data_IF_275457651585
#
_entry.id   IF_275457651585
#
_cell.length_a   1.000
_cell.length_b   1.000
_cell.length_c   1.000
_cell.angle_alpha   90.00
_cell.angle_beta   90.00
_cell.angle_gamma   90.00
#
_symmetry.space_group_name_H-M   'P 1'
#
loop_
_entity.id
_entity.type
_entity.pdbx_description
1 polymer ?
#
# COMPACT_ATOMS: atom_id res chain seq x y z
N UNK A 1 16.17 0.81 -30.98
CA UNK A 1 15.83 -0.08 -29.94
C UNK A 1 14.47 -0.37 -29.04
N UNK A 2 13.69 -0.60 -29.42
CA UNK A 2 12.61 -0.75 -29.22
C UNK A 2 12.43 -1.87 -27.63
N UNK A 3 12.94 -1.57 -26.52
CA UNK A 3 12.65 -2.22 -25.42
C UNK A 3 11.46 -2.37 -25.04
N UNK A 4 10.77 -3.92 -26.04
CA UNK A 4 9.66 -4.04 -25.46
C UNK A 4 9.17 -4.75 -24.21
N UNK A 5 8.86 -4.24 -23.24
CA UNK A 5 8.57 -5.11 -22.06
C UNK A 5 7.91 -6.27 -22.38
N UNK A 6 7.93 -7.54 -22.22
CA UNK A 6 7.03 -8.42 -21.87
C UNK A 6 6.36 -8.48 -20.73
N UNK A 7 5.30 -8.16 -20.47
CA UNK A 7 4.62 -8.29 -19.13
C UNK A 7 3.65 -9.67 -19.15
N UNK A 8 4.22 -9.98 -17.47
CA UNK A 8 3.57 -11.05 -17.50
C UNK A 8 2.70 -11.14 -16.88
N UNK A 9 0.92 -10.64 -16.85
CA UNK A 9 0.25 -9.88 -16.29
C UNK A 9 -0.36 -10.97 -14.67
N UNK A 10 -0.05 -12.21 -14.74
CA UNK A 10 -0.45 -13.22 -13.65
C UNK A 10 0.79 -13.14 -12.84
N UNK A 11 2.20 -12.41 -13.17
CA UNK A 11 3.07 -12.31 -12.14
C UNK A 11 3.07 -11.02 -11.15
N UNK A 12 2.61 -9.67 -11.92
CA UNK A 12 1.81 -8.48 -12.04
C UNK A 12 0.46 -8.64 -10.70
N UNK A 13 -0.19 -9.60 -11.21
CA UNK A 13 -1.01 -9.60 -10.13
C UNK A 13 -0.86 -10.64 -9.27
N UNK A 14 -0.41 -11.37 -9.04
CA UNK A 14 0.36 -12.02 -7.74
C UNK A 14 1.10 -10.89 -7.01
N UNK A 15 2.06 -10.28 -7.47
CA UNK A 15 2.70 -8.97 -6.68
C UNK A 15 1.68 -7.77 -6.10
N UNK A 16 0.92 -7.14 -7.09
CA UNK A 16 -0.21 -6.47 -6.44
C UNK A 16 -1.24 -7.08 -5.54
N UNK A 17 -1.33 -8.65 -5.12
CA UNK A 17 -2.08 -8.93 -3.87
C UNK A 17 -1.08 -9.49 -3.01
N UNK A 18 0.21 -9.47 -2.95
CA UNK A 18 1.30 -9.56 -1.96
C UNK A 18 0.90 -8.10 -1.29
N UNK A 19 1.18 -6.96 -2.08
CA UNK A 19 0.64 -5.32 -1.41
C UNK A 19 -0.53 -5.47 -0.92
N UNK A 20 -1.78 -5.81 -1.49
CA UNK A 20 -2.76 -5.88 -0.46
C UNK A 20 -2.77 -6.58 0.74
N UNK A 21 -1.87 -7.57 0.85
CA UNK A 21 -1.47 -8.43 1.88
C UNK A 21 -0.61 -7.33 2.99
N UNK A 22 0.03 -6.72 2.48
CA UNK A 22 1.12 -6.13 3.65
C UNK A 22 -0.09 -4.43 3.68
N UNK A 23 -0.45 -4.08 2.97
CA UNK A 23 -1.58 -3.09 3.03
C UNK A 23 -2.43 -3.51 4.38
N UNK A 24 -2.94 -4.61 4.49
CA UNK A 24 -3.99 -4.96 5.50
C UNK A 24 -3.39 -5.48 6.77
N UNK A 25 -1.80 -6.18 6.83
CA UNK A 25 -0.99 -5.15 7.89
C UNK A 25 -0.67 -4.54 8.60
N UNK A 26 -0.09 -3.62 7.65
CA UNK A 26 0.06 -2.49 8.26
C UNK A 26 -0.68 -1.53 8.06
N UNK A 27 -2.09 -1.68 7.83
CA UNK A 27 -3.40 -1.04 8.70
C UNK A 27 -3.74 -1.50 10.11
N UNK A 28 -3.25 -2.64 10.15
CA UNK A 28 -3.77 -3.31 11.82
C UNK A 28 -2.57 -3.04 12.40
N UNK A 29 -0.98 -2.84 11.83
CA UNK A 29 -0.38 -2.04 12.72
C UNK A 29 -0.65 -0.46 13.09
N UNK A 30 -1.22 0.14 11.88
CA UNK A 30 -1.46 2.01 12.36
C UNK A 30 -2.11 1.46 13.62
N UNK A 31 -3.64 0.57 13.43
CA UNK A 31 -4.70 0.44 14.80
C UNK A 31 -3.84 -0.03 15.74
N UNK A 32 -2.82 -0.89 16.09
CA UNK A 32 -2.12 -1.40 17.03
C UNK A 32 -1.68 0.25 17.64
N UNK A 33 -0.66 0.70 16.89
CA UNK A 33 0.25 1.60 17.48
C UNK A 33 -0.47 2.95 18.00
N UNK A 34 -2.13 3.20 17.21
CA UNK A 34 -2.65 4.30 17.84
C UNK A 34 -3.09 3.98 19.25
N UNK A 35 -3.53 2.75 19.44
CA UNK A 35 -4.00 2.05 20.61
C UNK A 35 -2.87 2.19 22.02
N UNK A 36 -1.86 1.69 21.48
CA UNK A 36 -0.48 2.20 21.80
C UNK A 36 -0.31 3.55 22.80
N UNK A 37 -0.70 4.43 21.92
CA UNK A 37 -0.58 6.16 21.87
C UNK A 37 -1.44 6.84 22.97
N UNK A 38 -2.55 5.79 22.79
CA UNK A 38 -3.38 6.10 23.43
C UNK A 38 -3.53 5.49 25.01
N UNK A 39 -2.78 4.50 24.98
CA UNK A 39 -2.45 3.82 26.51
C UNK A 39 -1.25 4.94 27.24
N UNK A 40 -2.48 4.88 28.92
CA UNK A 40 -1.12 5.37 29.88
C UNK A 40 -0.36 4.26 30.27
N UNK A 41 1.01 4.17 30.07
CA UNK A 41 1.92 3.55 31.08
C UNK A 41 1.79 3.49 32.42
N UNK A 42 1.63 2.68 32.76
CA UNK A 42 1.63 2.67 34.16
C UNK A 42 2.95 2.16 35.20
N UNK A 43 3.79 3.51 35.17
CA UNK A 43 5.48 3.27 35.30
C UNK A 43 4.91 3.78 37.09
N UNK A 44 4.16 3.80 37.44
CA UNK A 44 3.59 4.67 39.18
C UNK A 44 3.69 6.14 38.71
N UNK A 45 3.64 6.87 40.15
CA UNK A 45 3.53 8.06 40.43
C UNK A 45 4.91 9.08 40.81
N UNK A 46 6.14 8.40 40.87
CA UNK A 46 7.73 8.72 40.97
C UNK A 46 7.84 9.96 39.73
N UNK A 47 7.79 11.45 40.51
CA UNK A 47 8.58 12.12 38.95
C UNK A 47 9.17 12.09 37.86
N UNK A 48 10.43 10.94 38.14
CA UNK A 48 10.97 10.04 37.10
C UNK A 48 9.87 9.08 35.75
N UNK A 49 9.08 8.52 36.88
CA UNK A 49 8.14 7.68 35.89
C UNK A 49 6.62 8.45 35.40
N UNK A 50 6.52 9.61 36.03
CA UNK A 50 5.55 10.51 34.95
C UNK A 50 6.74 10.65 33.99
N UNK A 51 7.59 11.41 33.72
CA UNK A 51 8.15 12.03 33.20
C UNK A 51 8.77 10.96 31.61
N UNK A 52 9.07 9.66 32.49
CA UNK A 52 9.60 8.23 31.23
C UNK A 52 7.59 8.17 30.31
N UNK A 53 7.13 8.25 31.26
CA UNK A 53 5.26 7.78 30.64
C UNK A 53 5.11 9.40 29.66
N UNK A 54 5.39 10.44 30.04
CA UNK A 54 5.17 11.39 28.90
C UNK A 54 5.98 11.05 27.79
N UNK A 55 7.14 10.89 27.61
CA UNK A 55 7.97 10.46 26.61
C UNK A 55 7.70 8.81 25.81
N UNK A 56 6.72 8.12 26.60
CA UNK A 56 6.41 7.09 25.97
C UNK A 56 5.62 7.38 25.14
N UNK A 57 4.20 8.60 25.62
CA UNK A 57 3.21 8.18 24.80
C UNK A 57 3.44 9.44 23.68
N UNK A 58 4.52 10.25 23.76
CA UNK A 58 5.19 11.04 22.73
C UNK A 58 5.61 9.74 21.35
N UNK A 59 5.95 9.45 22.07
CA UNK A 59 6.95 8.84 21.06
C UNK A 59 6.13 7.72 20.39
N UNK A 60 5.19 7.08 20.84
CA UNK A 60 3.58 6.39 20.63
C UNK A 60 2.76 7.15 19.53
N UNK A 61 2.74 8.27 19.81
CA UNK A 61 1.78 9.37 19.38
C UNK A 61 1.99 9.75 17.60
N UNK A 62 0.99 10.58 17.31
CA UNK A 62 1.09 10.91 16.09
C UNK A 62 2.79 11.52 15.72
N UNK A 63 3.05 12.33 16.29
CA UNK A 63 4.63 12.62 16.33
C UNK A 63 5.85 11.34 15.70
N UNK A 64 5.03 10.54 16.63
CA UNK A 64 6.27 9.17 16.30
C UNK A 64 5.56 7.99 15.87
N UNK A 65 5.84 6.38 16.52
CA UNK A 65 5.19 5.61 15.76
C UNK A 65 3.93 5.73 15.16
N UNK A 66 2.76 6.45 15.61
CA UNK A 66 2.01 5.99 15.03
C UNK A 66 1.54 7.04 13.44
N UNK A 67 2.62 8.03 13.48
CA UNK A 67 2.39 8.84 12.53
C UNK A 67 3.48 7.51 11.35
N UNK A 68 4.28 7.77 11.81
CA UNK A 68 5.40 6.72 10.87
C UNK A 68 4.08 5.56 10.42
N UNK A 69 4.24 4.68 11.16
CA UNK A 69 3.25 3.30 10.65
C UNK A 69 2.25 4.44 9.68
N UNK A 70 1.66 4.85 9.85
CA UNK A 70 0.27 6.26 9.43
C UNK A 70 0.74 6.02 7.70
N UNK A 71 1.89 6.68 8.18
CA UNK A 71 2.97 7.75 6.63
C UNK A 71 3.14 6.33 5.78
N UNK A 72 3.57 5.32 6.22
CA UNK A 72 3.67 4.04 5.47
C UNK A 72 2.65 3.10 4.79
N UNK A 73 1.49 3.21 5.46
CA UNK A 73 0.32 2.76 5.55
C UNK A 73 -0.34 3.58 3.87
N UNK A 74 0.17 4.30 3.76
CA UNK A 74 -0.82 5.84 2.55
C UNK A 74 0.29 5.78 1.69
N UNK A 75 1.48 5.73 1.70
CA UNK A 75 2.23 4.89 0.64
C UNK A 75 2.76 4.00 -0.09
N UNK A 76 2.15 2.47 0.98
CA UNK A 76 1.78 1.52 0.52
C UNK A 76 0.25 1.37 -0.28
N UNK A 77 -0.54 2.14 0.02
CA UNK A 77 -1.88 2.39 -0.34
C UNK A 77 -1.70 2.94 -1.98
N UNK A 78 -1.13 4.03 -2.35
CA UNK A 78 -0.29 5.35 -3.12
C UNK A 78 -0.03 3.80 -4.36
N UNK A 79 1.18 3.45 -3.55
CA UNK A 79 1.90 2.18 -4.99
C UNK A 79 1.12 1.01 -5.45
N UNK A 80 0.55 0.65 -4.26
CA UNK A 80 -1.01 -0.51 -4.57
C UNK A 80 -2.35 -0.36 -5.92
N UNK A 81 -2.83 1.08 -5.34
CA UNK A 81 -3.34 2.27 -6.20
C UNK A 81 -2.71 2.23 -7.93
N UNK A 82 -1.60 2.99 -7.88
CA UNK A 82 -0.52 2.95 -9.04
C UNK A 82 -0.29 1.69 -9.74
N UNK A 83 -0.10 0.91 -8.90
CA UNK A 83 0.26 -0.48 -9.94
C UNK A 83 -0.86 -1.42 -10.71
N UNK A 84 -2.13 -1.14 -9.61
CA UNK A 84 -3.66 -1.71 -10.41
C UNK A 84 -3.90 -0.97 -11.58
N UNK A 85 -3.65 0.56 -11.19
CA UNK A 85 -4.17 1.47 -12.69
C UNK A 85 -3.07 1.50 -14.19
N UNK A 86 -2.14 1.09 -13.56
CA UNK A 86 -0.99 0.55 -14.78
C UNK A 86 -1.29 -0.63 -15.61
N UNK A 87 -1.78 -1.77 -14.64
CA UNK A 87 -2.15 -3.14 -14.91
C UNK A 87 -3.63 -3.06 -15.64
N UNK A 88 -4.43 -2.37 -15.08
CA UNK A 88 -5.58 -2.30 -16.14
C UNK A 88 -5.65 -1.74 -17.26
N UNK A 89 -4.37 -0.29 -17.76
CA UNK A 89 -4.47 -0.04 -18.65
C UNK A 89 -3.72 -0.85 -19.47
N UNK A 90 -2.70 -1.80 -19.35
CA UNK A 90 -1.93 -2.41 -19.80
C UNK A 90 -3.02 -3.66 -20.66
N UNK A 91 -3.30 -4.15 -19.71
CA UNK A 91 -4.49 -5.00 -20.25
C UNK A 91 -5.58 -4.60 -21.53
N UNK A 92 -6.03 -3.48 -20.65
CA UNK A 92 -6.50 -2.79 -22.09
C UNK A 92 -6.13 -2.35 -23.20
N UNK A 93 -5.05 -2.20 -23.07
CA UNK A 93 -4.76 -1.68 -24.19
C UNK A 93 -4.01 -3.27 -25.05
N UNK A 94 -4.07 -4.81 -24.54
CA UNK A 94 -3.48 -5.93 -25.15
C UNK A 94 -5.00 -6.08 -25.89
N UNK A 95 -6.11 -5.69 -24.99
CA UNK A 95 -7.44 -6.23 -25.48
C UNK A 95 -7.88 -6.05 -26.81
N UNK A 96 -7.30 -4.24 -26.54
CA UNK A 96 -7.46 -3.23 -28.15
C UNK A 96 -7.22 -3.82 -29.32
N UNK A 97 -5.47 -4.20 -29.33
CA UNK A 97 -4.46 -4.87 -30.00
C UNK A 97 -5.34 -5.84 -30.52
N UNK A 98 -5.44 -7.16 -30.17
CA UNK A 98 -6.16 -8.42 -29.84
C UNK A 98 -7.38 -8.42 -30.90
N UNK A 99 -8.09 -6.87 -30.29
CA UNK A 99 -9.45 -6.95 -31.49
C UNK A 99 -8.92 -6.17 -32.79
N UNK A 100 -8.07 -5.43 -32.77
CA UNK A 100 -7.62 -5.22 -34.14
C UNK A 100 -6.93 -5.86 -35.02
N UNK A 101 -6.71 -6.84 -34.01
CA UNK A 101 -5.71 -7.99 -34.89
C UNK A 101 -6.35 -9.07 -35.34
N UNK A 102 -7.75 -9.48 -34.74
CA UNK A 102 -9.08 -9.98 -35.24
C UNK A 102 -9.71 -9.78 -36.46
N UNK A 103 -9.25 -8.11 -36.62
CA UNK A 103 -10.26 -7.62 -37.66
C UNK A 103 -9.89 -7.34 -38.98
N UNK A 104 -8.44 -8.36 -39.19
CA UNK A 104 -8.72 -8.19 -41.04
C UNK A 104 -9.55 -8.97 -41.24
N UNK A 105 -10.53 -8.65 -42.50
CA UNK A 105 -11.70 -9.17 -43.49
C UNK A 105 -12.91 -8.96 -43.45
N UNK A 106 -12.78 -7.84 -43.02
CA UNK A 106 -14.44 -7.60 -43.49
C UNK A 106 -13.98 -6.76 -44.79
N UNK A 107 -14.16 -6.96 -45.80
CA UNK A 107 -14.58 -6.88 -47.11
C UNK A 107 -16.21 -6.37 -47.66
N UNK A 108 -16.42 -4.89 -47.65
CA UNK A 108 -17.69 -4.55 -48.10
C UNK A 108 -17.65 -4.36 -49.47
N UNK A 109 -18.25 -5.71 -50.35
CA UNK A 109 -18.58 -5.65 -51.33
C UNK A 109 -19.68 -4.43 -52.06
#
# INVERSE_FOLDING_TARGET
>A
MNSGYQVIPQELTTQASALAALGEQTTALVASAGRLAERLPQLGTAPPALHLAARLREAAGRSGLTGEVTAADTELSDCHQALRGTLATYLDTEAAIARSLRAPDGDPA
#
